data_IF_285742070218
#
_entry.id   IF_285742070218
#
_cell.length_a   1.000
_cell.length_b   1.000
_cell.length_c   1.000
_cell.angle_alpha   90.00
_cell.angle_beta   90.00
_cell.angle_gamma   90.00
#
_symmetry.space_group_name_H-M   'P 1'
#
loop_
_entity.id
_entity.type
_entity.pdbx_description
1 polymer ?
#
# COMPACT_ATOMS: atom_id res chain seq x y z
N UNK A 1 40.01 -51.35 -31.75
CA UNK A 1 40.66 -50.41 -30.77
C UNK A 1 39.54 -48.85 -30.49
N UNK A 2 39.68 -47.99 -32.02
CA UNK A 2 39.24 -46.92 -32.05
C UNK A 2 37.69 -46.59 -31.48
N UNK A 3 36.56 -47.65 -31.55
CA UNK A 3 35.68 -47.25 -31.01
C UNK A 3 35.63 -47.11 -29.60
N UNK A 4 36.10 -47.98 -29.65
CA UNK A 4 36.32 -48.06 -27.64
C UNK A 4 36.84 -47.22 -26.70
N UNK A 5 37.86 -46.34 -27.72
CA UNK A 5 37.98 -45.04 -27.19
C UNK A 5 37.20 -44.33 -26.95
N UNK A 6 36.51 -43.95 -28.27
CA UNK A 6 35.67 -42.95 -28.66
C UNK A 6 34.14 -43.06 -27.48
N UNK A 7 34.03 -44.17 -27.17
CA UNK A 7 32.36 -44.89 -26.35
C UNK A 7 33.20 -44.05 -24.81
N UNK A 8 34.65 -44.16 -24.34
CA UNK A 8 35.27 -43.99 -23.08
C UNK A 8 35.12 -42.48 -23.39
N UNK A 9 35.68 -41.59 -23.86
CA UNK A 9 35.39 -40.42 -24.12
C UNK A 9 34.03 -39.55 -23.61
N UNK A 10 33.21 -40.39 -25.14
CA UNK A 10 31.78 -40.30 -24.92
C UNK A 10 30.92 -39.91 -23.12
N UNK A 11 31.19 -41.49 -22.64
CA UNK A 11 30.92 -41.46 -21.46
C UNK A 11 31.38 -40.91 -20.08
N UNK A 12 32.92 -40.27 -20.49
CA UNK A 12 33.61 -39.31 -19.76
C UNK A 12 33.19 -38.06 -19.53
N UNK A 13 32.73 -37.59 -20.97
CA UNK A 13 31.90 -36.78 -21.47
C UNK A 13 30.53 -35.98 -20.96
N UNK A 14 29.64 -37.06 -20.49
CA UNK A 14 28.48 -37.38 -20.68
C UNK A 14 28.43 -36.92 -18.95
N UNK A 15 29.52 -37.81 -18.16
CA UNK A 15 29.28 -37.85 -16.62
C UNK A 15 29.77 -36.68 -15.79
N UNK A 16 31.20 -35.90 -17.03
CA UNK A 16 30.87 -34.49 -16.38
C UNK A 16 29.85 -33.17 -16.80
N UNK A 17 28.97 -33.40 -18.05
CA UNK A 17 28.03 -32.46 -18.48
C UNK A 17 26.78 -32.87 -17.42
N UNK A 18 26.62 -34.30 -16.61
CA UNK A 18 25.55 -34.51 -15.82
C UNK A 18 26.09 -33.82 -14.05
N UNK A 19 27.45 -33.48 -13.71
CA UNK A 19 27.84 -33.30 -13.00
C UNK A 19 27.73 -31.75 -12.92
N UNK A 20 28.15 -31.28 -13.91
CA UNK A 20 27.65 -29.70 -14.47
C UNK A 20 26.22 -29.14 -14.11
N UNK A 21 25.51 -30.15 -14.57
CA UNK A 21 24.02 -30.00 -14.41
C UNK A 21 23.31 -29.89 -13.05
N UNK A 22 24.01 -31.35 -12.23
CA UNK A 22 23.36 -31.14 -10.56
C UNK A 22 23.95 -29.74 -9.58
N UNK A 23 25.38 -29.35 -10.20
CA UNK A 23 25.88 -28.45 -9.36
C UNK A 23 25.18 -26.72 -10.22
N UNK A 24 24.94 -26.65 -10.61
CA UNK A 24 23.93 -25.88 -11.93
C UNK A 24 22.24 -25.56 -11.16
N UNK A 25 21.95 -26.84 -10.71
CA UNK A 25 20.27 -27.49 -10.55
C UNK A 25 20.51 -26.82 -8.38
N UNK A 26 21.51 -27.09 -8.08
CA UNK A 26 21.87 -27.28 -6.47
C UNK A 26 21.93 -25.59 -6.27
N UNK A 27 22.74 -25.18 -6.99
CA UNK A 27 22.78 -23.07 -7.10
C UNK A 27 21.55 -22.79 -7.53
N UNK A 28 20.67 -23.09 -8.13
CA UNK A 28 19.57 -22.42 -8.56
C UNK A 28 18.51 -22.28 -7.54
N UNK A 29 18.70 -23.88 -6.73
CA UNK A 29 17.99 -23.94 -5.45
C UNK A 29 18.11 -23.04 -4.16
N UNK A 30 19.38 -22.67 -4.17
CA UNK A 30 20.21 -21.89 -3.06
C UNK A 30 19.38 -20.46 -3.38
N UNK A 31 19.77 -20.05 -4.92
CA UNK A 31 19.40 -18.82 -5.13
C UNK A 31 18.16 -18.35 -4.87
N UNK A 32 16.77 -19.25 -4.97
CA UNK A 32 15.73 -19.54 -5.19
C UNK A 32 15.22 -19.41 -3.24
N UNK A 33 15.46 -20.21 -2.75
CA UNK A 33 15.51 -19.67 -1.32
C UNK A 33 16.61 -18.70 -0.31
N UNK A 34 17.68 -18.33 -0.92
CA UNK A 34 17.86 -17.08 -0.58
C UNK A 34 17.02 -15.85 -0.96
N UNK A 35 16.61 -15.81 -2.05
CA UNK A 35 15.14 -14.57 -2.58
C UNK A 35 14.12 -14.74 -2.13
N UNK A 36 13.68 -15.75 -1.61
CA UNK A 36 12.52 -15.81 -0.39
C UNK A 36 12.52 -15.31 0.73
N UNK A 37 13.64 -15.75 1.55
CA UNK A 37 14.35 -15.46 2.90
C UNK A 37 14.32 -13.87 2.66
N UNK A 38 15.11 -13.44 1.47
CA UNK A 38 15.36 -12.30 1.28
C UNK A 38 13.82 -11.05 0.64
N UNK A 39 12.82 -11.21 0.19
CA UNK A 39 11.58 -11.78 0.27
C UNK A 39 10.85 -10.74 1.51
N UNK A 40 10.61 -12.40 2.26
CA UNK A 40 10.10 -12.37 3.37
C UNK A 40 10.60 -10.97 4.70
N UNK A 41 11.75 -11.30 4.81
CA UNK A 41 12.85 -10.31 5.38
C UNK A 41 12.06 -8.34 5.18
N UNK A 42 11.98 -8.34 3.94
CA UNK A 42 11.63 -6.58 3.18
C UNK A 42 10.27 -6.92 3.48
N UNK A 43 9.22 -7.87 3.47
CA UNK A 43 7.76 -7.23 3.85
C UNK A 43 7.41 -7.62 5.49
N UNK A 44 8.10 -8.27 6.12
CA UNK A 44 8.23 -7.84 7.74
C UNK A 44 9.02 -6.47 8.15
N UNK A 45 10.06 -5.99 7.70
CA UNK A 45 10.35 -4.83 7.60
C UNK A 45 9.68 -3.40 7.16
N UNK A 46 8.99 -4.09 6.12
CA UNK A 46 7.65 -2.77 5.73
C UNK A 46 6.35 -3.16 6.86
N UNK A 47 6.10 -4.31 7.22
CA UNK A 47 4.68 -4.46 7.86
C UNK A 47 5.23 -3.45 9.16
N UNK A 48 6.45 -3.79 9.88
CA UNK A 48 6.85 -2.96 11.40
C UNK A 48 7.20 -1.68 11.50
N UNK A 49 7.41 -1.19 9.77
CA UNK A 49 7.40 0.27 9.67
C UNK A 49 6.12 1.17 9.11
N UNK A 50 4.78 0.13 8.79
CA UNK A 50 3.45 0.86 8.48
C UNK A 50 3.42 0.34 10.25
N UNK A 51 3.48 -0.27 10.85
CA UNK A 51 3.05 -0.48 12.05
C UNK A 51 3.49 0.65 13.00
N UNK A 52 4.72 0.91 13.24
CA UNK A 52 5.24 2.34 13.65
C UNK A 52 4.72 3.40 13.12
N UNK A 53 3.99 3.79 12.03
CA UNK A 53 4.07 4.33 11.59
C UNK A 53 2.91 5.05 11.94
N UNK A 54 1.69 3.66 12.17
CA UNK A 54 0.21 4.15 12.82
C UNK A 54 -0.04 4.53 13.94
N UNK A 55 1.03 3.65 14.40
CA UNK A 55 1.21 4.11 16.32
C UNK A 55 1.45 5.88 16.52
N UNK A 56 2.35 6.11 15.49
CA UNK A 56 2.56 7.94 15.36
C UNK A 56 1.73 8.74 14.76
N UNK A 57 0.68 8.01 13.88
CA UNK A 57 0.04 8.62 13.54
C UNK A 57 -1.52 8.49 14.19
N UNK A 58 -1.93 7.43 15.06
CA UNK A 58 -3.01 7.58 16.11
C UNK A 58 -2.25 9.04 17.25
N UNK A 59 -1.39 8.66 17.53
CA UNK A 59 -0.49 9.88 18.41
C UNK A 59 -1.28 11.32 17.89
N UNK A 60 -0.76 11.58 16.98
CA UNK A 60 -0.79 12.87 15.67
C UNK A 60 -2.51 13.05 15.92
N UNK A 61 -3.29 12.18 15.51
CA UNK A 61 -4.46 12.29 15.75
C UNK A 61 -5.75 12.49 17.06
N UNK A 62 -5.17 12.14 18.20
CA UNK A 62 -5.23 12.42 19.68
C UNK A 62 -6.03 13.68 19.62
N UNK A 63 -5.49 14.72 19.45
CA UNK A 63 -5.40 16.31 19.69
C UNK A 63 -6.59 16.77 18.31
N UNK A 64 -6.90 16.02 17.45
CA UNK A 64 -7.61 16.21 16.92
C UNK A 64 -9.36 15.90 16.81
N UNK A 65 -10.35 17.10 17.23
CA UNK A 65 -11.70 16.95 17.34
C UNK A 65 -12.68 17.34 16.36
N UNK A 66 -13.70 17.67 16.68
CA UNK A 66 -14.68 17.69 15.88
C UNK A 66 -14.93 16.30 15.32
N UNK A 67 -15.94 16.79 13.83
CA UNK A 67 -15.90 15.71 12.95
C UNK A 67 -14.75 15.42 11.78
N UNK A 68 -13.87 16.52 11.65
CA UNK A 68 -12.54 16.15 11.63
C UNK A 68 -11.95 14.50 12.31
N UNK A 69 -11.91 15.15 13.86
CA UNK A 69 -11.31 13.93 14.83
C UNK A 69 -11.78 12.62 14.69
N UNK A 70 -13.62 12.73 14.47
CA UNK A 70 -14.16 11.05 14.69
C UNK A 70 -13.73 10.32 13.12
N UNK A 71 -13.67 11.07 12.02
CA UNK A 71 -13.33 10.56 10.41
C UNK A 71 -12.03 10.23 10.79
N UNK A 72 -10.88 10.85 11.24
CA UNK A 72 -9.84 10.27 11.11
C UNK A 72 -9.87 9.40 12.06
N UNK A 73 -9.92 9.24 13.32
CA UNK A 73 -9.72 8.51 14.37
C UNK A 73 -10.61 6.63 13.77
N UNK A 74 -11.60 7.08 13.04
CA UNK A 74 -12.46 5.84 12.21
C UNK A 74 -11.41 5.19 11.49
N UNK A 75 -10.49 6.24 10.16
CA UNK A 75 -9.94 5.68 9.24
C UNK A 75 -8.62 4.67 9.73
N UNK A 76 -7.91 5.40 10.56
CA UNK A 76 -7.06 4.87 11.92
C UNK A 76 -7.54 3.41 12.14
N UNK A 77 -8.16 2.99 12.54
CA UNK A 77 -8.93 1.91 13.51
C UNK A 77 -8.68 0.93 12.11
N UNK A 78 -8.83 1.04 10.71
CA UNK A 78 -8.64 0.59 9.12
C UNK A 78 -7.18 -0.07 8.92
N UNK A 79 -6.69 0.59 9.72
CA UNK A 79 -5.14 0.20 9.04
C UNK A 79 -5.03 -1.23 9.01
N UNK A 80 -4.67 -1.68 8.36
CA UNK A 80 -4.32 -2.99 8.24
C UNK A 80 -5.74 -4.34 7.07
N UNK A 81 -6.48 -3.78 7.14
CA UNK A 81 -7.42 -3.88 6.52
C UNK A 81 -7.48 -3.86 5.11
N UNK A 82 -7.85 -4.77 4.12
CA UNK A 82 -7.35 -5.36 2.67
C UNK A 82 -8.22 -4.26 2.09
N UNK A 83 -7.66 -4.02 0.77
CA UNK A 83 -8.26 -3.12 -0.25
C UNK A 83 -9.42 -3.98 -1.29
N UNK A 84 -10.46 -3.81 -1.13
CA UNK A 84 -10.95 -4.25 -2.25
C UNK A 84 -11.90 -3.33 -3.34
N UNK A 85 -11.33 -3.15 -4.26
CA UNK A 85 -12.22 -2.22 -5.21
C UNK A 85 -13.61 -2.02 -5.20
N UNK A 86 -14.15 -0.96 -4.82
CA UNK A 86 -16.07 -1.10 -4.86
C UNK A 86 -16.36 -1.16 -3.15
N UNK A 87 -15.14 -1.74 -2.40
CA UNK A 87 -15.67 -2.16 -0.97
C UNK A 87 -15.67 -0.86 -0.53
N UNK A 88 -16.85 -0.95 1.02
CA UNK A 88 -17.19 0.09 1.79
C UNK A 88 -17.38 -0.32 3.39
N UNK A 89 -16.49 -1.36 3.47
CA UNK A 89 -16.70 -1.75 4.84
C UNK A 89 -16.97 -3.35 5.05
N UNK A 90 -17.03 -3.97 5.87
CA UNK A 90 -16.25 -4.25 7.29
C UNK A 90 -15.19 -4.53 7.71
N UNK A 91 -14.58 -5.18 6.89
CA UNK A 91 -13.23 -5.16 7.05
C UNK A 91 -11.99 -5.13 5.71
N UNK A 92 -13.12 -4.95 4.19
CA UNK A 92 -12.56 -4.25 3.39
C UNK A 92 -12.67 -3.12 2.60
N UNK A 93 -12.26 -2.36 2.24
CA UNK A 93 -12.17 -1.04 1.52
C UNK A 93 -11.62 -0.43 0.19
N UNK A 94 -12.04 0.30 -0.29
CA UNK A 94 -11.28 0.98 -1.48
C UNK A 94 -11.13 2.37 -1.17
N UNK A 95 -10.72 3.28 -1.57
CA UNK A 95 -10.25 4.76 -0.86
C UNK A 95 -11.62 5.50 -1.02
N UNK A 96 -12.37 5.54 -1.32
CA UNK A 96 -14.05 6.23 -1.38
C UNK A 96 -14.30 5.69 -0.69
N UNK A 97 -14.72 4.46 -0.39
CA UNK A 97 -15.62 3.77 0.60
C UNK A 97 -14.65 3.94 2.00
N UNK A 98 -13.49 3.64 2.29
CA UNK A 98 -12.94 4.84 3.54
C UNK A 98 -13.26 6.03 4.02
N UNK A 99 -13.65 6.67 3.27
CA UNK A 99 -13.32 8.13 3.82
C UNK A 99 -15.05 8.47 3.50
N UNK A 100 -15.57 7.69 2.51
CA UNK A 100 -17.39 7.46 2.90
C UNK A 100 -17.93 7.44 4.37
N UNK A 101 -17.28 6.08 4.79
CA UNK A 101 -17.70 5.52 6.04
C UNK A 101 -17.05 6.46 7.20
N UNK A 102 -15.70 6.37 6.79
CA UNK A 102 -15.43 7.51 7.95
C UNK A 102 -15.70 8.81 8.40
N UNK A 103 -16.06 9.47 7.06
CA UNK A 103 -16.69 10.40 7.44
C UNK A 103 -18.76 10.84 8.00
N UNK A 104 -19.02 9.14 7.52
CA UNK A 104 -20.18 9.07 8.19
C UNK A 104 -20.78 8.37 9.34
N UNK A 105 -19.60 8.23 9.66
CA UNK A 105 -19.33 8.40 11.44
C UNK A 105 -19.06 9.64 12.11
N UNK A 106 -18.99 10.78 11.95
CA UNK A 106 -18.80 11.83 11.82
C UNK A 106 -20.23 12.63 11.49
N UNK A 107 -21.29 12.22 11.08
CA UNK A 107 -22.53 12.79 10.55
C UNK A 107 -22.57 13.19 9.49
N UNK A 108 -21.58 12.90 8.76
CA UNK A 108 -21.14 13.59 7.10
C UNK A 108 -21.53 12.75 5.70
N UNK A 109 -22.79 12.76 4.97
CA UNK A 109 -22.77 11.89 3.78
C UNK A 109 -21.77 11.97 2.89
N UNK A 110 -21.18 11.09 2.08
CA UNK A 110 -20.35 11.57 0.80
C UNK A 110 -20.64 10.12 0.06
N UNK A 111 -20.70 10.50 -1.20
CA UNK A 111 -20.82 9.36 -2.07
C UNK A 111 -19.48 8.57 -2.40
N UNK A 112 -20.49 7.16 -2.66
CA UNK A 112 -18.79 6.22 -2.91
C UNK A 112 -18.13 6.18 -4.17
N UNK A 113 -17.55 7.35 -4.46
CA UNK A 113 -16.77 8.39 -5.51
C UNK A 113 -15.89 9.08 -5.31
N UNK A 114 -14.53 9.10 -5.25
CA UNK A 114 -13.34 9.81 -5.08
C UNK A 114 -13.60 11.29 -6.16
N UNK A 115 -14.00 11.02 -7.22
CA UNK A 115 -14.04 12.09 -8.41
C UNK A 115 -15.82 13.27 -7.22
N UNK A 116 -16.68 12.54 -6.95
CA UNK A 116 -18.10 12.75 -6.49
C UNK A 116 -17.40 13.65 -5.28
N UNK A 117 -16.57 13.02 -4.23
CA UNK A 117 -16.24 13.41 -2.99
C UNK A 117 -15.46 14.63 -2.80
N UNK A 118 -14.52 15.16 -3.99
CA UNK A 118 -13.83 15.97 -4.61
C UNK A 118 -14.26 17.26 -4.90
N UNK A 119 -15.64 17.18 -5.34
CA UNK A 119 -16.50 18.24 -5.65
C UNK A 119 -17.62 18.70 -3.96
N UNK A 120 -17.49 17.97 -2.92
CA UNK A 120 -18.20 18.64 -2.07
C UNK A 120 -17.47 18.83 -0.80
N UNK A 121 -17.73 19.40 0.35
CA UNK A 121 -17.55 20.14 0.95
C UNK A 121 -16.92 21.62 0.42
N UNK A 122 -15.78 22.20 1.77
CA UNK A 122 -15.45 23.52 1.62
C UNK A 122 -13.94 23.54 0.91
N UNK A 123 -13.86 23.93 -0.20
CA UNK A 123 -12.27 24.10 -0.86
C UNK A 123 -11.15 24.54 0.26
N UNK A 124 -9.80 23.56 0.36
CA UNK A 124 -8.73 24.42 1.33
C UNK A 124 -7.25 24.58 -0.30
N UNK A 125 -6.67 25.41 0.42
CA UNK A 125 -5.37 25.87 0.03
C UNK A 125 -4.55 24.73 0.18
N UNK A 126 -3.90 24.51 -0.49
CA UNK A 126 -2.56 23.54 -0.41
C UNK A 126 -1.92 24.07 0.81
N UNK A 127 -1.28 24.80 1.22
CA UNK A 127 -0.79 25.45 2.78
C UNK A 127 -1.45 25.38 4.02
N UNK A 128 -2.84 24.74 3.63
CA UNK A 128 -3.70 25.49 4.74
C UNK A 128 -4.68 23.99 5.48
N UNK A 129 -3.79 22.79 4.38
CA UNK A 129 -4.54 21.68 5.18
C UNK A 129 -4.45 21.21 6.25
N UNK A 130 -5.68 20.85 7.05
CA UNK A 130 -5.08 20.37 8.77
C UNK A 130 -6.00 18.68 8.42
N UNK A 131 -4.97 17.69 9.42
CA UNK A 131 -5.88 16.96 10.03
C UNK A 131 -7.14 16.72 9.96
N UNK A 132 -7.84 15.36 9.22
CA UNK A 132 -8.90 15.36 9.11
C UNK A 132 -9.60 15.69 7.66
N UNK A 133 -8.69 16.73 6.76
CA UNK A 133 -9.00 17.03 5.55
C UNK A 133 -9.12 16.03 4.80
N UNK A 134 -9.81 16.12 3.49
CA UNK A 134 -9.75 15.24 2.23
C UNK A 134 -8.83 15.09 1.24
N UNK A 135 -8.00 14.44 0.74
CA UNK A 135 -7.09 14.88 -0.04
C UNK A 135 -6.84 14.18 -1.20
N UNK A 136 -7.17 14.56 -2.62
CA UNK A 136 -7.51 14.09 -3.78
C UNK A 136 -6.50 13.53 -4.64
N UNK A 137 -6.07 13.14 -5.35
CA UNK A 137 -5.07 12.56 -6.36
C UNK A 137 -4.98 12.22 -7.58
N UNK A 138 -4.85 12.62 -8.93
CA UNK A 138 -4.87 12.12 -9.94
C UNK A 138 -5.55 13.57 -11.09
N UNK A 139 -5.31 13.22 -12.18
CA UNK A 139 -6.49 14.27 -13.63
C UNK A 139 -6.43 13.12 -14.38
N UNK A 140 -7.85 12.92 -14.07
CA UNK A 140 -9.18 12.67 -13.40
C UNK A 140 -8.59 12.46 -12.40
N UNK A 141 -9.49 13.10 -11.02
CA UNK A 141 -9.17 12.47 -9.62
C UNK A 141 -9.70 10.77 -9.56
N UNK A 142 -8.70 10.34 -8.65
CA UNK A 142 -9.28 8.55 -9.32
C UNK A 142 -8.36 8.33 -7.46
N UNK A 143 -8.23 9.24 -6.62
CA UNK A 143 -8.10 8.35 -5.59
C UNK A 143 -8.00 9.46 -4.36
N UNK A 144 -8.35 8.54 -3.38
CA UNK A 144 -8.17 9.72 -1.70
C UNK A 144 -8.24 9.73 -0.98
N UNK A 145 -7.24 10.37 -0.01
CA UNK A 145 -7.57 9.53 1.06
C UNK A 145 -7.51 10.96 2.78
N UNK A 146 -7.06 10.63 3.67
CA UNK A 146 -7.44 11.54 5.28
C UNK A 146 -6.30 12.19 5.39
N UNK A 147 -5.92 13.38 5.37
CA UNK A 147 -4.60 13.52 5.76
C UNK A 147 -4.62 13.79 7.68
N UNK A 148 -3.50 13.29 7.83
CA UNK A 148 -3.09 13.23 9.62
C UNK A 148 -2.05 14.44 9.87
N UNK A 149 -1.87 15.28 9.31
CA UNK A 149 -1.14 15.99 9.29
C UNK A 149 0.52 15.34 9.11
N UNK A 150 1.71 16.69 9.33
CA UNK A 150 3.01 16.38 9.29
C UNK A 150 2.82 15.84 7.62
N UNK A 151 2.61 16.39 7.29
CA UNK A 151 2.97 15.95 5.55
C UNK A 151 2.15 14.46 5.20
N UNK A 152 1.52 13.38 6.17
CA UNK A 152 0.67 12.34 5.91
C UNK A 152 -0.21 11.95 5.88
N UNK A 153 -1.15 11.36 5.45
CA UNK A 153 -2.17 10.69 5.35
C UNK A 153 -2.63 9.16 5.62
N UNK A 154 -3.48 8.92 5.89
CA UNK A 154 -4.20 7.16 5.68
C UNK A 154 -5.25 7.19 4.58
N UNK A 155 -5.00 5.93 3.97
CA UNK A 155 -6.18 5.72 2.70
C UNK A 155 -5.97 4.24 2.58
N UNK A 156 -6.53 3.97 1.44
CA UNK A 156 -6.98 2.05 1.07
C UNK A 156 -6.03 2.61 -0.25
N UNK A 157 -4.80 1.54 -0.76
CA UNK A 157 -4.16 2.26 -2.06
C UNK A 157 -4.61 1.71 -3.04
N UNK A 158 -4.47 0.48 -2.99
CA UNK A 158 -4.64 -0.78 -4.46
C UNK A 158 -4.74 -1.84 -4.14
N UNK A 159 -5.49 -2.56 -4.86
CA UNK A 159 -5.49 -4.40 -5.27
C UNK A 159 -4.11 -4.64 -4.94
N UNK A 160 -4.35 -5.39 -3.74
CA UNK A 160 -3.41 -6.22 -3.30
C UNK A 160 -2.47 -5.51 -2.44
N UNK A 161 -3.00 -4.78 -1.46
CA UNK A 161 -2.34 -3.76 -0.36
C UNK A 161 -3.61 -3.62 0.65
N UNK A 162 -3.36 -2.45 1.93
CA UNK A 162 -3.62 -2.82 2.70
C UNK A 162 -3.91 -1.55 3.19
N UNK A 163 -5.14 -1.05 3.76
CA UNK A 163 -5.38 0.46 4.63
C UNK A 163 -3.86 0.91 5.40
N UNK A 164 -3.10 1.80 4.99
CA UNK A 164 -1.68 2.43 5.81
C UNK A 164 -1.78 4.00 5.89
N UNK A 165 -0.86 4.58 6.39
CA UNK A 165 -0.73 5.77 6.10
C UNK A 165 1.15 5.99 5.06
N UNK A 166 0.90 7.15 4.61
CA UNK A 166 1.46 7.42 3.29
C UNK A 166 2.01 9.05 3.53
N UNK A 167 2.75 9.01 2.80
CA UNK A 167 2.97 10.63 2.02
C UNK A 167 1.84 11.42 1.64
N UNK A 168 1.43 12.36 2.22
CA UNK A 168 0.51 13.12 1.35
C UNK A 168 0.57 14.55 0.37
N UNK A 169 2.11 13.96 -0.05
CA UNK A 169 2.40 15.26 -1.28
C UNK A 169 2.40 14.88 -2.50
N UNK A 170 2.35 13.32 -2.38
CA UNK A 170 2.21 12.42 -4.10
C UNK A 170 1.81 11.10 -3.77
N UNK A 171 1.19 10.40 -4.82
CA UNK A 171 1.03 8.90 -4.80
C UNK A 171 1.34 8.59 -6.61
N UNK A 172 2.95 8.53 -6.48
CA UNK A 172 3.20 8.15 -7.18
C UNK A 172 3.22 8.44 -8.87
N UNK A 173 2.62 8.71 -10.01
CA UNK A 173 2.36 9.52 -10.64
C UNK A 173 1.26 10.14 -10.71
N UNK A 174 0.63 10.64 -9.56
CA UNK A 174 -0.80 11.61 -9.01
C UNK A 174 -0.39 11.79 -8.47
N UNK A 175 -0.50 13.50 -8.66
CA UNK A 175 -0.23 14.84 -7.85
C UNK A 175 -1.36 15.03 -7.22
N UNK A 176 -1.47 15.46 -5.91
CA UNK A 176 -2.57 15.78 -5.38
C UNK A 176 -2.73 17.41 -6.06
N UNK A 177 -4.50 17.42 -6.48
CA UNK A 177 -5.37 17.92 -7.11
C UNK A 177 -6.44 18.91 -6.07
N UNK A 178 -6.77 18.40 -5.19
CA UNK A 178 -8.02 19.26 -4.33
C UNK A 178 -7.66 18.80 -2.93
N UNK A 179 -8.06 19.78 -2.44
CA UNK A 179 -8.30 19.47 -0.76
C UNK A 179 -9.77 20.08 0.07
N UNK A 180 -10.29 19.19 0.54
CA UNK A 180 -11.83 19.68 1.16
C UNK A 180 -11.62 18.94 2.62
N UNK A 181 -12.74 20.12 3.17
CA UNK A 181 -13.07 19.82 4.89
C UNK A 181 -14.17 19.85 5.06
N UNK A 182 -14.88 19.36 5.99
CA UNK A 182 -16.75 19.20 6.46
C UNK A 182 -16.38 19.21 7.84
#
# INVERSE_FOLDING_TARGET
AQVKVLQKKLAERSAYAASKLAQAESLLAKLKKEDRERLAKLAEDQENADQASSLQAAKSAAGVSGRAGIALKYALLQIGDRYVFGAAGLTTWDCSGLTMRAFQTAGVSLPHSSRAQSRMGKSVPFNQKKPGDLLFFGRPVSHVGVYLGGGRMVHAPRSGSRVKVADASSLGRKPLVAIRRF
#
